data_IF_591286940362
#
_entry.id   IF_591286940362
#
_cell.length_a   1.000
_cell.length_b   1.000
_cell.length_c   1.000
_cell.angle_alpha   90.00
_cell.angle_beta   90.00
_cell.angle_gamma   90.00
#
_symmetry.space_group_name_H-M   'P 1'
#
loop_
_entity.id
_entity.type
_entity.pdbx_description
1 polymer ?
#
# COMPACT_ATOMS: atom_id res chain seq x y z
N UNK A 1 -31.05 72.72 46.98
CA UNK A 1 -29.70 72.88 48.01
C UNK A 1 -28.56 72.80 47.40
N UNK A 2 -27.38 73.12 46.97
CA UNK A 2 -25.91 72.86 46.73
C UNK A 2 -26.11 72.52 44.71
N UNK A 3 -25.53 73.44 43.92
CA UNK A 3 -25.13 74.89 43.88
C UNK A 3 -23.45 74.77 44.11
N UNK A 4 -22.85 74.10 42.73
CA UNK A 4 -21.66 75.09 42.59
C UNK A 4 -21.52 74.19 41.45
N UNK A 5 -21.20 74.73 40.01
CA UNK A 5 -20.63 76.46 39.66
C UNK A 5 -19.16 76.17 39.58
N UNK A 6 -18.76 76.42 38.32
CA UNK A 6 -17.58 77.08 37.26
C UNK A 6 -17.06 76.58 36.10
N UNK A 7 -16.15 76.77 35.63
CA UNK A 7 -16.04 78.19 35.70
C UNK A 7 -15.29 78.44 33.99
N UNK A 8 -15.63 79.40 32.97
CA UNK A 8 -14.94 80.36 31.99
C UNK A 8 -13.18 80.02 32.10
N UNK A 9 -12.94 80.18 30.71
CA UNK A 9 -13.09 80.31 29.51
C UNK A 9 -11.77 80.23 28.54
N UNK A 10 -11.95 80.19 26.94
CA UNK A 10 -11.23 80.80 26.08
C UNK A 10 -9.58 80.12 26.07
N UNK A 11 -9.67 80.03 24.81
CA UNK A 11 -7.81 79.74 24.15
C UNK A 11 -8.38 79.35 22.57
N UNK A 12 -7.69 79.99 21.48
CA UNK A 12 -7.70 79.27 20.85
C UNK A 12 -6.53 80.53 20.05
N UNK A 13 -5.58 80.38 18.59
CA UNK A 13 -6.10 79.51 17.99
C UNK A 13 -4.72 78.82 17.70
N UNK A 14 -4.08 77.56 17.49
CA UNK A 14 -2.39 76.78 17.03
C UNK A 14 -2.43 75.85 16.67
N UNK A 15 -1.65 76.20 15.05
CA UNK A 15 -1.26 75.21 14.13
C UNK A 15 0.02 76.24 12.99
N UNK A 16 0.58 75.05 12.42
CA UNK A 16 1.08 74.00 12.23
C UNK A 16 2.13 73.37 12.61
N UNK A 17 2.89 72.51 11.80
CA UNK A 17 3.74 71.60 11.24
C UNK A 17 4.27 70.38 12.49
N UNK A 18 4.24 69.10 11.43
CA UNK A 18 4.73 67.65 12.05
C UNK A 18 6.02 67.78 12.93
N UNK A 19 6.45 66.72 13.46
CA UNK A 19 7.15 66.45 13.94
C UNK A 19 7.01 64.84 14.95
N UNK A 20 8.17 64.02 14.43
CA UNK A 20 7.95 62.90 15.25
C UNK A 20 8.57 62.49 17.00
N UNK A 21 8.54 61.97 17.78
CA UNK A 21 8.32 59.87 17.42
C UNK A 21 7.12 59.90 18.62
N UNK A 22 6.75 59.33 20.13
CA UNK A 22 7.69 58.34 20.10
C UNK A 22 7.32 57.41 21.47
N UNK A 23 7.33 56.29 21.38
CA UNK A 23 6.70 54.95 22.02
C UNK A 23 5.19 54.47 22.21
N UNK A 24 5.12 53.09 22.14
CA UNK A 24 5.29 51.67 22.37
C UNK A 24 4.27 51.09 21.64
N UNK A 25 4.32 49.70 21.45
CA UNK A 25 5.52 48.47 21.41
C UNK A 25 4.98 47.46 20.56
N UNK A 26 5.87 47.16 19.88
CA UNK A 26 5.63 45.57 19.21
C UNK A 26 5.48 45.84 17.60
N UNK A 27 5.73 44.79 16.27
CA UNK A 27 7.15 44.29 16.35
C UNK A 27 7.77 44.09 15.26
N UNK A 28 8.88 44.15 14.85
CA UNK A 28 9.99 43.88 14.02
C UNK A 28 10.52 42.26 14.80
N UNK A 29 10.86 41.32 14.09
CA UNK A 29 11.35 40.76 12.69
C UNK A 29 10.86 39.16 12.62
N UNK A 30 10.98 38.65 11.41
CA UNK A 30 12.12 38.59 10.40
C UNK A 30 11.41 38.44 9.14
N UNK A 31 12.09 38.11 7.86
CA UNK A 31 11.70 38.07 6.44
C UNK A 31 12.98 36.86 5.92
N UNK A 32 12.33 35.96 4.99
CA UNK A 32 13.13 34.85 4.42
C UNK A 32 14.26 34.55 5.27
N UNK A 33 13.54 33.00 5.86
CA UNK A 33 14.20 31.65 4.68
C UNK A 33 12.96 30.55 5.09
N UNK A 34 12.00 30.69 4.46
CA UNK A 34 10.83 29.46 4.53
C UNK A 34 11.76 28.54 3.45
N UNK A 35 12.65 27.57 3.72
CA UNK A 35 12.45 26.41 2.67
C UNK A 35 11.50 26.67 1.62
N UNK A 36 11.57 25.79 0.74
CA UNK A 36 10.52 25.42 -0.61
C UNK A 36 9.35 24.47 0.19
N UNK A 37 8.21 25.00 0.25
CA UNK A 37 7.00 23.84 0.32
C UNK A 37 7.77 23.22 -0.97
N UNK A 38 7.96 21.63 -0.69
CA UNK A 38 8.26 21.29 -1.97
C UNK A 38 6.48 21.17 -2.78
N UNK A 39 6.99 21.12 -3.93
CA UNK A 39 5.39 20.72 -4.63
C UNK A 39 4.85 19.26 -4.99
N UNK A 40 4.34 18.94 -3.87
CA UNK A 40 4.88 17.15 -3.70
C UNK A 40 3.79 16.84 -4.62
N UNK A 41 4.39 16.23 -5.79
CA UNK A 41 3.20 16.18 -6.42
C UNK A 41 2.68 14.89 -6.42
N UNK A 42 1.07 15.79 -6.61
CA UNK A 42 -0.36 14.94 -6.36
C UNK A 42 -0.07 13.59 -6.60
N UNK A 43 0.15 12.81 -5.25
CA UNK A 43 0.37 11.47 -5.74
C UNK A 43 -1.33 10.70 -6.22
N UNK A 44 -1.36 10.13 -7.37
CA UNK A 44 -2.59 10.45 -8.26
C UNK A 44 -2.32 8.53 -7.45
N UNK A 45 -3.10 8.51 -6.24
CA UNK A 45 -2.96 7.26 -5.26
C UNK A 45 -2.96 6.18 -6.13
N UNK A 46 -2.17 5.09 -6.87
CA UNK A 46 -2.03 4.37 -7.39
C UNK A 46 -2.56 3.32 -6.46
N UNK A 47 -3.83 2.67 -7.10
CA UNK A 47 -4.39 1.29 -6.72
C UNK A 47 -3.35 0.01 -6.19
N UNK A 48 -3.39 -0.50 -5.09
CA UNK A 48 -3.11 -1.18 -4.09
C UNK A 48 -2.79 -2.68 -5.12
N UNK A 49 -1.37 -3.18 -4.54
CA UNK A 49 -1.35 -4.63 -5.52
C UNK A 49 -1.95 -5.62 -4.79
N UNK A 50 -2.97 -5.90 -5.61
CA UNK A 50 -3.75 -7.00 -5.15
C UNK A 50 -3.39 -8.24 -5.22
N UNK A 51 -3.10 -9.12 -4.26
CA UNK A 51 -2.36 -10.29 -4.02
C UNK A 51 -3.13 -11.28 -3.58
N UNK A 52 -3.90 -12.59 -4.13
CA UNK A 52 -4.44 -13.32 -3.52
C UNK A 52 -3.79 -14.62 -2.88
N UNK A 53 -4.15 -14.57 -1.63
CA UNK A 53 -3.49 -16.15 -1.18
C UNK A 53 -5.01 -17.11 -0.87
N UNK A 54 -3.83 -18.27 -1.19
CA UNK A 54 -5.04 -19.84 -1.33
C UNK A 54 -4.42 -21.03 -0.23
N UNK A 55 -4.45 -21.03 0.46
CA UNK A 55 -4.68 -21.75 1.55
C UNK A 55 -5.73 -22.38 2.12
N UNK A 56 -5.77 -23.32 2.91
CA UNK A 56 -6.85 -24.24 3.22
C UNK A 56 -6.26 -24.30 5.33
N UNK A 57 -5.07 -23.59 5.51
CA UNK A 57 -4.61 -23.49 6.91
C UNK A 57 -4.88 -21.50 7.29
N UNK A 58 -6.41 -21.08 7.88
CA UNK A 58 -6.42 -19.99 8.29
C UNK A 58 -4.87 -19.31 8.97
N UNK A 59 -4.21 -19.95 9.83
CA UNK A 59 -3.11 -19.77 10.46
C UNK A 59 -2.24 -19.21 9.45
N UNK A 60 -1.89 -19.62 7.83
CA UNK A 60 -1.15 -19.34 6.91
C UNK A 60 -1.78 -17.67 6.60
N UNK A 61 -2.90 -17.72 6.37
CA UNK A 61 -3.51 -16.80 5.77
C UNK A 61 -2.87 -15.26 7.04
N UNK A 62 -3.29 -15.46 7.96
CA UNK A 62 -3.12 -14.32 9.29
C UNK A 62 -1.84 -14.03 9.47
N UNK A 63 -0.80 -15.11 9.08
CA UNK A 63 1.07 -15.06 9.45
C UNK A 63 1.04 -14.11 8.29
N UNK A 64 0.88 -14.29 6.77
CA UNK A 64 0.84 -13.71 5.48
C UNK A 64 0.45 -11.79 6.10
N UNK A 65 -0.92 -12.28 6.25
CA UNK A 65 -1.24 -10.73 6.45
C UNK A 65 -0.53 -9.95 6.97
N UNK A 66 -0.34 -10.74 8.85
CA UNK A 66 0.58 -10.27 9.49
C UNK A 66 1.92 -9.51 9.14
N UNK A 67 2.94 -10.42 8.50
CA UNK A 67 4.32 -10.54 8.23
C UNK A 67 4.18 -9.26 6.86
N UNK A 68 3.16 -8.73 5.98
CA UNK A 68 3.24 -8.04 5.02
C UNK A 68 2.16 -6.87 5.34
N UNK A 69 1.70 -6.43 6.47
CA UNK A 69 0.44 -6.06 6.41
C UNK A 69 0.96 -4.49 6.42
N UNK A 70 0.68 -3.09 5.35
CA UNK A 70 1.38 -1.99 5.51
C UNK A 70 2.25 -2.13 4.77
N UNK A 71 3.19 -3.39 4.59
CA UNK A 71 4.25 -3.41 2.99
C UNK A 71 3.97 -2.66 1.96
N UNK A 72 4.79 -2.12 1.23
CA UNK A 72 4.56 -1.08 -0.02
C UNK A 72 5.92 -2.18 -0.90
N UNK A 73 5.35 -1.94 -2.08
CA UNK A 73 6.47 -2.64 -3.44
C UNK A 73 6.28 -1.40 -4.46
N UNK A 74 7.02 -0.50 -4.67
CA UNK A 74 6.80 0.24 -5.83
C UNK A 74 5.99 1.47 -5.69
N UNK A 75 6.25 1.66 -4.56
CA UNK A 75 5.42 2.95 -3.71
C UNK A 75 4.10 2.55 -3.83
N UNK A 76 3.40 1.01 -3.87
CA UNK A 76 2.19 0.86 -4.25
C UNK A 76 1.54 0.37 -2.55
N UNK A 77 0.65 -0.45 -1.68
CA UNK A 77 0.31 -0.66 -0.70
C UNK A 77 0.07 -1.91 -1.02
N UNK A 78 0.45 -3.06 -0.47
CA UNK A 78 -0.37 -4.77 -0.74
C UNK A 78 -1.64 -4.77 -0.19
N UNK A 79 -2.59 -5.23 -0.81
CA UNK A 79 -3.76 -5.27 -0.51
C UNK A 79 -4.23 -7.13 -0.38
N UNK A 80 -4.41 -7.64 0.57
CA UNK A 80 -4.77 -9.05 0.44
C UNK A 80 -6.35 -9.62 0.16
N UNK A 81 -6.51 -10.59 -0.80
CA UNK A 81 -7.34 -11.51 -0.67
C UNK A 81 -7.25 -12.64 -0.17
N UNK A 82 -7.61 -13.28 0.35
CA UNK A 82 -8.16 -14.89 1.07
C UNK A 82 -9.11 -15.74 -0.02
N UNK A 83 -8.81 -16.89 -0.07
CA UNK A 83 -9.30 -17.96 -0.65
C UNK A 83 -8.38 -19.41 0.39
N UNK A 84 -9.93 -20.07 0.78
CA UNK A 84 -9.76 -21.28 1.15
C UNK A 84 -9.54 -22.46 0.61
N UNK A 85 -10.12 -22.91 -1.01
CA UNK A 85 -10.09 -23.75 -1.35
C UNK A 85 -9.78 -22.94 -3.13
N UNK A 86 -8.88 -24.20 -3.73
CA UNK A 86 -9.22 -23.79 -5.05
C UNK A 86 -9.81 -23.43 -6.09
N UNK A 87 -11.42 -23.96 -5.48
CA UNK A 87 -12.84 -23.53 -6.27
C UNK A 87 -12.96 -21.80 -5.73
N UNK A 88 -12.71 -21.76 -4.16
CA UNK A 88 -13.16 -20.07 -3.38
C UNK A 88 -12.01 -19.03 -4.57
N UNK A 89 -10.93 -19.45 -4.76
CA UNK A 89 -9.97 -18.92 -5.10
C UNK A 89 -10.34 -18.57 -6.76
N UNK A 90 -10.96 -19.57 -7.67
CA UNK A 90 -11.37 -19.53 -8.88
C UNK A 90 -12.10 -18.36 -8.92
N UNK A 91 -13.77 -18.43 -7.93
CA UNK A 91 -14.82 -17.77 -8.00
C UNK A 91 -14.14 -16.15 -7.46
N UNK A 92 -13.30 -16.23 -6.82
CA UNK A 92 -12.52 -15.14 -6.39
C UNK A 92 -11.63 -14.28 -7.62
N UNK A 93 -11.24 -14.78 -8.22
CA UNK A 93 -10.54 -14.51 -9.44
C UNK A 93 -11.40 -13.89 -10.75
N UNK A 94 -12.42 -14.56 -10.74
CA UNK A 94 -13.28 -14.61 -11.73
C UNK A 94 -14.40 -13.36 -10.98
N UNK A 95 -14.24 -12.50 -10.13
CA UNK A 95 -15.20 -12.09 -9.31
C UNK A 95 -14.24 -10.44 -9.26
N UNK A 96 -12.77 -10.55 -9.57
CA UNK A 96 -12.00 -9.34 -9.24
C UNK A 96 -10.76 -9.48 -10.24
N UNK A 97 -10.77 -8.30 -10.88
CA UNK A 97 -9.91 -8.14 -11.86
C UNK A 97 -8.47 -7.41 -11.54
N UNK A 98 -7.38 -7.76 -11.83
CA UNK A 98 -5.80 -6.60 -11.67
C UNK A 98 -5.37 -7.37 -10.51
N UNK A 99 -5.35 -8.81 -10.35
CA UNK A 99 -4.84 -9.47 -9.47
C UNK A 99 -3.00 -9.42 -10.49
N UNK A 100 -1.95 -8.74 -8.89
CA UNK A 100 -0.81 -9.44 -9.28
C UNK A 100 -0.28 -10.26 -9.59
N UNK A 101 -0.50 -11.25 -8.37
CA UNK A 101 0.03 -12.45 -7.51
C UNK A 101 -0.48 -13.17 -7.10
N UNK A 102 -0.74 -14.23 -7.08
CA UNK A 102 -1.45 -15.33 -5.80
C UNK A 102 -0.47 -16.18 -5.28
N UNK A 103 -0.49 -16.22 -4.37
CA UNK A 103 0.54 -17.03 -3.23
C UNK A 103 -0.40 -18.39 -3.00
N UNK A 104 0.12 -19.52 -3.12
CA UNK A 104 -0.87 -20.21 -3.07
C UNK A 104 -0.02 -22.19 -2.46
N UNK A 105 -0.59 -22.80 -2.04
CA UNK A 105 -0.63 -24.19 -1.55
C UNK A 105 -0.73 -25.33 -2.70
N UNK A 106 -0.41 -26.03 -2.93
CA UNK A 106 -0.36 -27.29 -4.05
C UNK A 106 -1.40 -28.10 -3.45
N UNK A 107 -1.10 -28.28 -2.09
CA UNK A 107 -1.88 -29.62 -1.50
C UNK A 107 -2.81 -29.06 -0.59
N UNK A 108 -4.07 -28.93 -0.53
CA UNK A 108 -5.76 -28.69 0.10
C UNK A 108 -6.59 -29.71 -0.05
N UNK A 109 -8.10 -29.46 -0.42
CA UNK A 109 -9.07 -30.48 -1.16
C UNK A 109 -8.23 -31.30 -1.47
N UNK A 110 -7.54 -31.89 -2.60
CA UNK A 110 -7.39 -32.43 -3.49
C UNK A 110 -5.46 -32.55 -3.31
N UNK A 111 -4.21 -33.62 -3.39
CA UNK A 111 -2.94 -33.84 -3.18
C UNK A 111 -2.65 -32.69 -4.77
N UNK A 112 -3.21 -32.31 -5.68
CA UNK A 112 -2.89 -31.76 -7.00
C UNK A 112 -4.45 -30.52 -7.07
N UNK A 113 -5.00 -29.58 -6.04
CA UNK A 113 -5.89 -28.60 -6.29
C UNK A 113 -4.98 -27.50 -6.20
N UNK A 114 -4.08 -27.24 -5.74
CA UNK A 114 -3.40 -25.84 -6.49
C UNK A 114 -2.62 -25.94 -7.85
N UNK A 115 -2.27 -27.25 -8.43
CA UNK A 115 -1.86 -27.78 -9.48
C UNK A 115 -2.91 -27.24 -10.94
N UNK A 116 -3.90 -27.81 -10.93
CA UNK A 116 -5.56 -27.75 -11.18
C UNK A 116 -5.75 -26.29 -11.50
N UNK A 117 -6.08 -25.34 -9.50
CA UNK A 117 -6.33 -24.16 -10.02
C UNK A 117 -5.45 -22.87 -10.82
N UNK A 118 -3.79 -23.62 -10.77
CA UNK A 118 -2.87 -22.91 -11.55
C UNK A 118 -2.61 -23.07 -13.20
N UNK A 119 -3.77 -24.30 -13.39
CA UNK A 119 -3.95 -24.65 -14.63
C UNK A 119 -4.78 -23.95 -15.32
N UNK A 120 -6.16 -23.94 -14.47
CA UNK A 120 -7.37 -23.17 -15.03
C UNK A 120 -6.81 -21.99 -14.92
N UNK A 121 -6.17 -20.89 -14.26
CA UNK A 121 -5.61 -19.48 -14.57
C UNK A 121 -5.09 -19.18 -15.69
N UNK A 122 -4.25 -20.11 -16.39
CA UNK A 122 -3.67 -20.31 -17.80
C UNK A 122 -5.20 -20.55 -18.77
N UNK A 123 -5.32 -21.35 -18.42
CA UNK A 123 -6.20 -22.29 -19.16
C UNK A 123 -7.63 -21.74 -19.81
N UNK A 124 -7.96 -21.63 -18.48
CA UNK A 124 -9.79 -21.15 -18.66
C UNK A 124 -9.91 -19.60 -18.47
N UNK A 125 -9.17 -18.76 -17.16
CA UNK A 125 -9.33 -17.59 -17.42
C UNK A 125 -8.51 -16.68 -18.52
N UNK A 126 -7.04 -17.34 -19.14
CA UNK A 126 -6.38 -16.70 -20.13
C UNK A 126 -5.29 -15.92 -19.78
N UNK A 127 -5.37 -15.72 -18.10
CA UNK A 127 -4.48 -14.85 -17.34
C UNK A 127 -2.93 -15.12 -17.33
N UNK A 128 -2.22 -15.03 -18.26
CA UNK A 128 -0.80 -15.66 -18.17
C UNK A 128 0.33 -14.23 -17.64
N UNK A 129 -0.20 -13.13 -17.12
CA UNK A 129 0.74 -11.99 -16.57
C UNK A 129 0.50 -11.94 -14.71
N UNK A 130 -0.68 -12.85 -14.71
CA UNK A 130 -0.66 -13.10 -13.31
C UNK A 130 0.59 -14.33 -12.59
N UNK A 131 1.45 -13.46 -11.63
CA UNK A 131 1.94 -14.04 -11.00
C UNK A 131 1.47 -15.39 -10.15
N UNK A 132 2.26 -16.62 -10.32
CA UNK A 132 2.10 -17.86 -9.11
C UNK A 132 3.09 -18.32 -8.52
N UNK A 133 3.34 -17.57 -7.26
CA UNK A 133 3.84 -18.25 -6.34
C UNK A 133 3.50 -19.74 -5.69
N UNK A 134 4.16 -21.13 -5.63
CA UNK A 134 3.62 -21.83 -4.66
C UNK A 134 4.42 -21.74 -3.62
N UNK A 135 3.81 -22.24 -2.41
CA UNK A 135 4.39 -22.27 -1.01
C UNK A 135 3.74 -23.36 -0.56
N UNK A 136 4.66 -24.67 -0.20
CA UNK A 136 4.07 -25.67 -0.37
C UNK A 136 5.16 -26.47 1.17
N UNK A 137 4.58 -26.89 2.08
CA UNK A 137 4.82 -27.60 3.49
C UNK A 137 5.47 -29.01 3.20
N UNK A 138 4.89 -29.42 1.79
CA UNK A 138 5.56 -30.91 1.03
C UNK A 138 6.91 -31.05 0.07
N UNK A 139 7.94 -31.35 0.31
CA UNK A 139 8.78 -31.22 -0.52
C UNK A 139 8.68 -32.58 -1.63
N UNK A 140 8.26 -32.49 -2.47
CA UNK A 140 8.59 -33.70 -3.26
C UNK A 140 7.48 -34.47 -3.58
N UNK A 141 6.24 -34.11 -3.44
CA UNK A 141 5.15 -35.43 -3.59
C UNK A 141 5.04 -34.96 -4.97
N UNK A 142 5.66 -33.96 -6.35
CA UNK A 142 5.17 -33.92 -7.96
C UNK A 142 6.81 -33.59 -7.79
N UNK A 143 7.72 -33.75 -8.78
CA UNK A 143 8.66 -33.24 -9.20
C UNK A 143 8.53 -31.68 -9.57
N UNK A 144 9.29 -30.53 -9.15
CA UNK A 144 9.10 -29.05 -9.70
C UNK A 144 9.50 -28.35 -10.78
N UNK A 145 9.84 -30.06 -12.16
CA UNK A 145 9.97 -29.77 -13.19
C UNK A 145 8.75 -30.06 -13.97
N UNK A 146 8.64 -31.36 -13.37
CA UNK A 146 6.67 -31.83 -13.73
C UNK A 146 5.81 -31.05 -13.95
N UNK A 147 5.56 -30.10 -12.50
CA UNK A 147 4.73 -29.42 -12.25
C UNK A 147 4.94 -28.22 -12.76
N UNK A 148 6.38 -27.38 -12.69
CA UNK A 148 6.54 -26.25 -13.84
C UNK A 148 6.04 -26.79 -15.45
N UNK A 149 6.55 -27.43 -15.92
CA UNK A 149 6.28 -27.68 -16.90
C UNK A 149 4.99 -28.16 -17.34
N UNK A 150 3.61 -28.07 -16.66
CA UNK A 150 2.44 -28.49 -17.15
C UNK A 150 1.52 -27.18 -16.64
N UNK A 151 2.04 -25.88 -15.71
CA UNK A 151 0.94 -25.13 -15.09
C UNK A 151 1.47 -23.38 -15.23
N UNK A 152 2.59 -23.87 -15.66
CA UNK A 152 3.67 -22.02 -16.03
C UNK A 152 3.56 -21.44 -14.35
N UNK A 153 4.13 -22.00 -13.39
CA UNK A 153 4.22 -21.71 -12.03
C UNK A 153 5.67 -20.84 -12.10
N UNK A 154 5.45 -19.06 -11.71
CA UNK A 154 6.41 -18.54 -11.82
C UNK A 154 8.07 -19.11 -10.68
N UNK A 155 7.14 -19.16 -9.66
CA UNK A 155 8.16 -19.51 -8.45
C UNK A 155 7.37 -20.81 -7.64
N UNK A 156 8.49 -21.16 -6.63
CA UNK A 156 8.29 -22.48 -5.92
C UNK A 156 9.20 -21.76 -4.66
N UNK A 157 8.59 -22.24 -3.53
CA UNK A 157 9.52 -22.03 -1.94
C UNK A 157 8.49 -22.71 -1.09
N UNK A 158 9.17 -23.20 -0.01
CA UNK A 158 9.17 -24.36 1.42
C UNK A 158 8.39 -23.08 2.18
N UNK A 159 7.38 -23.80 2.46
CA UNK A 159 6.85 -23.07 3.93
C UNK A 159 7.32 -22.71 5.12
N UNK A 160 8.34 -24.09 5.07
CA UNK A 160 9.35 -23.59 6.31
C UNK A 160 10.39 -22.45 6.48
N UNK A 161 10.76 -21.94 5.01
CA UNK A 161 11.64 -21.38 4.89
C UNK A 161 10.94 -19.78 4.85
N UNK A 162 9.88 -19.62 4.66
CA UNK A 162 9.35 -17.86 4.66
C UNK A 162 9.34 -17.59 5.87
N UNK A 163 10.30 -17.10 6.56
CA UNK A 163 10.25 -15.76 7.42
C UNK A 163 9.92 -14.72 6.47
N UNK A 164 9.80 -13.77 7.38
CA UNK A 164 9.00 -12.31 6.83
C UNK A 164 9.73 -11.58 6.04
N UNK A 165 11.30 -11.35 6.02
CA UNK A 165 11.99 -10.73 4.95
C UNK A 165 12.02 -11.74 3.81
N UNK A 166 11.86 -12.78 3.76
CA UNK A 166 12.05 -13.91 2.41
C UNK A 166 10.78 -13.88 1.86
N UNK A 167 9.50 -13.57 2.62
CA UNK A 167 8.47 -13.51 1.72
C UNK A 167 8.32 -12.56 1.70
N UNK A 168 8.77 -11.49 2.30
CA UNK A 168 8.51 -9.87 1.80
C UNK A 168 9.53 -9.66 0.37
N UNK A 169 10.81 -10.58 0.09
CA UNK A 169 11.72 -9.81 -0.91
C UNK A 169 10.94 -11.14 -2.53
N UNK A 170 10.29 -12.36 -1.83
CA UNK A 170 9.72 -12.92 -2.73
C UNK A 170 8.43 -12.06 -3.37
N UNK A 171 7.68 -11.68 -2.77
CA UNK A 171 6.50 -10.72 -3.12
C UNK A 171 6.70 -9.73 -3.70
N UNK A 172 7.86 -9.17 -3.19
CA UNK A 172 8.10 -7.74 -3.86
C UNK A 172 9.17 -7.92 -5.45
N UNK A 173 9.94 -9.49 -5.50
CA UNK A 173 10.79 -10.00 -6.62
C UNK A 173 9.35 -10.26 -7.49
N UNK A 174 8.20 -10.91 -7.51
CA UNK A 174 7.04 -11.57 -8.73
C UNK A 174 6.34 -10.04 -8.89
N UNK A 175 6.16 -9.13 -7.85
CA UNK A 175 5.45 -8.17 -8.25
C UNK A 175 5.73 -6.65 -9.63
N UNK A 176 7.41 -6.72 -8.84
CA UNK A 176 8.53 -6.16 -9.89
C UNK A 176 8.59 -6.50 -11.37
N UNK A 177 8.18 -8.29 -11.51
CA UNK A 177 8.33 -8.46 -12.35
C UNK A 177 6.84 -8.52 -13.26
N UNK A 178 5.87 -8.49 -12.67
CA UNK A 178 4.47 -8.26 -12.61
C UNK A 178 4.35 -7.02 -13.72
N UNK A 179 4.94 -6.34 -13.05
CA UNK A 179 5.06 -4.55 -13.42
C UNK A 179 5.62 -4.20 -14.75
N UNK A 180 6.88 -4.77 -14.42
CA UNK A 180 7.76 -4.99 -15.87
C UNK A 180 7.06 -5.41 -17.49
N UNK A 181 6.24 -6.13 -16.76
CA UNK A 181 5.06 -6.71 -18.13
C UNK A 181 4.19 -6.10 -18.45
N UNK A 182 3.41 -5.56 -17.51
CA UNK A 182 2.05 -4.57 -17.88
C UNK A 182 2.54 -3.54 -18.73
N UNK A 183 3.47 -2.50 -18.79
CA UNK A 183 4.45 -1.35 -19.10
C UNK A 183 5.29 -0.81 -20.03
#
# INVERSE_FOLDING_TARGET
MASQQGLWTSGAPGAPASGETESDTDALVFVDDLPGVDEDESVAAQLPWRVLIVDDDEAVHQSTIFALGGETVLGRPLHFHQAYSGVDAFDVLLSCDGFALVLLDIVMETPDAGFELARRIREELKNNEIRIVVRTGQPGLVSEKDARATTDINRYVLKSELTQPVLLDVVSSEIRQFSDQTN
#
